data_IF_024723513064
#
_entry.id   IF_024723513064
#
_cell.length_a   1.000
_cell.length_b   1.000
_cell.length_c   1.000
_cell.angle_alpha   90.00
_cell.angle_beta   90.00
_cell.angle_gamma   90.00
#
_symmetry.space_group_name_H-M   'P 1'
#
loop_
_entity.id
_entity.type
_entity.pdbx_description
1 polymer ?
#
# COMPACT_ATOMS: atom_id res chain seq x y z
N UNK A 1 -3.24 -8.56 15.63
CA UNK A 1 -4.39 -9.20 14.22
C UNK A 1 -3.49 -8.39 13.26
N UNK A 2 -3.42 -9.28 11.99
CA UNK A 2 -2.75 -9.07 10.66
C UNK A 2 -3.73 -8.25 9.97
N UNK A 3 -3.01 -7.28 9.33
CA UNK A 3 -3.56 -6.34 8.57
C UNK A 3 -3.20 -6.48 7.26
N UNK A 4 -4.01 -6.89 6.20
CA UNK A 4 -3.61 -7.33 4.75
C UNK A 4 -4.28 -5.84 3.96
N UNK A 5 -3.31 -5.67 2.78
CA UNK A 5 -3.53 -4.72 1.75
C UNK A 5 -4.49 -5.89 0.54
N UNK A 6 -5.17 -5.30 -0.23
CA UNK A 6 -5.59 -6.18 -1.02
C UNK A 6 -5.76 -5.08 -2.26
N UNK A 7 -4.80 -5.98 -3.42
CA UNK A 7 -4.89 -5.13 -5.20
C UNK A 7 -5.79 -5.88 -5.91
N UNK A 8 -6.24 -5.19 -6.19
CA UNK A 8 -7.23 -6.00 -7.57
C UNK A 8 -7.02 -5.03 -8.95
N UNK A 9 -6.98 -6.11 -9.90
CA UNK A 9 -6.39 -5.86 -11.08
C UNK A 9 -7.63 -6.26 -12.15
N UNK A 10 -8.62 -5.55 -13.19
CA UNK A 10 -10.01 -6.16 -13.69
C UNK A 10 -11.09 -5.93 -13.20
N UNK A 11 -11.26 -5.21 -11.90
CA UNK A 11 -12.78 -4.90 -11.45
C UNK A 11 -13.56 -4.32 -12.20
N UNK A 12 -14.45 -4.46 -12.35
CA UNK A 12 -16.21 -3.29 -12.96
C UNK A 12 -16.15 -2.51 -11.69
N UNK A 13 -16.43 -1.19 -12.10
CA UNK A 13 -16.63 -0.32 -10.96
C UNK A 13 -17.60 -0.49 -10.21
N UNK A 14 -19.12 -1.35 -10.74
CA UNK A 14 -19.97 -2.18 -9.96
C UNK A 14 -19.76 -2.56 -8.66
N UNK A 15 -18.27 -3.74 -8.58
CA UNK A 15 -17.64 -4.22 -7.59
C UNK A 15 -16.80 -3.31 -6.64
N UNK A 16 -16.19 -2.38 -7.18
CA UNK A 16 -15.32 -1.27 -6.42
C UNK A 16 -16.52 -0.88 -5.74
N UNK A 17 -17.55 -0.05 -6.06
CA UNK A 17 -18.70 0.28 -5.17
C UNK A 17 -19.34 -0.09 -4.61
N UNK A 18 -19.99 -1.98 -4.36
CA UNK A 18 -20.21 -2.30 -3.94
C UNK A 18 -18.95 -2.83 -2.46
N UNK A 19 -18.12 -2.84 -2.59
CA UNK A 19 -17.32 -3.29 -1.86
C UNK A 19 -17.19 -1.57 -0.63
N UNK A 20 -16.52 -0.90 -1.67
CA UNK A 20 -17.26 0.60 -1.10
C UNK A 20 -18.22 0.70 0.24
N UNK A 21 -19.20 0.69 -0.36
CA UNK A 21 -20.70 0.68 0.28
C UNK A 21 -20.67 -0.51 1.59
N UNK A 22 -20.12 -1.67 1.40
CA UNK A 22 -19.80 -2.32 3.15
C UNK A 22 -19.42 -1.93 3.69
N UNK A 23 -17.81 -1.15 3.10
CA UNK A 23 -16.97 -0.95 3.80
C UNK A 23 -17.97 0.38 4.89
N UNK A 24 -18.48 1.22 3.98
CA UNK A 24 -19.00 2.64 5.14
C UNK A 24 -20.00 1.79 6.03
N UNK A 25 -20.44 0.82 5.41
CA UNK A 25 -21.71 -0.05 6.61
C UNK A 25 -21.15 -0.80 7.69
N UNK A 26 -20.08 -0.95 7.89
CA UNK A 26 -19.37 -1.65 8.79
C UNK A 26 -18.55 -0.55 9.79
N UNK A 27 -18.08 0.31 8.64
CA UNK A 27 -17.73 1.55 9.73
C UNK A 27 -18.26 2.44 10.61
N UNK A 28 -20.04 2.48 10.01
CA UNK A 28 -20.71 2.75 10.70
C UNK A 28 -21.50 1.93 12.05
N UNK A 29 -21.39 1.22 11.76
CA UNK A 29 -21.44 0.22 12.88
C UNK A 29 -20.62 -0.32 14.02
N UNK A 30 -19.15 0.62 13.63
CA UNK A 30 -18.58 0.98 14.43
C UNK A 30 -17.39 -0.45 14.47
N UNK A 31 -17.55 -1.68 13.05
CA UNK A 31 -16.93 -2.78 13.24
C UNK A 31 -15.31 -2.13 12.60
N UNK A 32 -14.24 -2.22 13.58
CA UNK A 32 -13.07 -2.20 12.89
C UNK A 32 -12.41 -2.58 11.56
N UNK A 33 -11.99 -2.09 10.60
CA UNK A 33 -11.53 -2.54 9.42
C UNK A 33 -10.19 -2.50 9.16
N UNK A 34 -9.97 -4.14 8.98
CA UNK A 34 -8.80 -4.34 9.03
C UNK A 34 -8.31 -4.86 7.78
N UNK A 35 -8.65 -4.29 6.73
CA UNK A 35 -8.53 -4.48 5.18
C UNK A 35 -8.36 -3.37 4.45
N UNK A 36 -7.51 -3.32 3.45
CA UNK A 36 -7.09 -1.66 2.65
C UNK A 36 -7.08 -2.23 1.09
N UNK A 37 -7.49 -2.20 0.63
CA UNK A 37 -8.04 -2.08 -1.08
C UNK A 37 -7.61 -1.04 -1.76
N UNK A 38 -6.94 -1.54 -2.93
CA UNK A 38 -6.60 -0.46 -4.43
C UNK A 38 -7.09 -1.20 -5.64
N UNK A 39 -7.56 -0.41 -6.30
CA UNK A 39 -7.91 -0.87 -7.54
C UNK A 39 -7.48 -0.53 -8.52
N UNK A 40 -6.64 -0.95 -9.54
CA UNK A 40 -5.70 -0.53 -10.61
C UNK A 40 -6.47 -1.13 -11.81
N UNK A 41 -6.31 0.24 -12.99
CA UNK A 41 -7.22 0.21 -13.92
C UNK A 41 -6.33 -1.18 -15.09
N UNK A 42 -5.28 -1.70 -15.14
CA UNK A 42 -4.77 -2.47 -15.82
C UNK A 42 -3.23 -2.65 -14.81
N UNK A 43 -2.77 -4.05 -15.53
CA UNK A 43 -1.78 -5.05 -15.13
C UNK A 43 -0.74 -3.80 -15.23
N UNK A 44 -0.37 -3.36 -15.88
CA UNK A 44 0.61 -1.99 -16.43
C UNK A 44 0.38 -1.57 -15.23
N UNK A 45 -0.83 -0.64 -14.61
CA UNK A 45 -0.42 0.12 -13.57
C UNK A 45 -0.28 -0.69 -12.36
N UNK A 46 -0.28 -1.61 -12.20
CA UNK A 46 -0.30 -2.37 -11.24
C UNK A 46 1.16 -2.52 -10.93
N UNK A 47 1.75 -3.11 -12.06
CA UNK A 47 3.58 -3.46 -12.59
C UNK A 47 4.06 -1.79 -12.22
N UNK A 48 3.90 -0.71 -12.73
CA UNK A 48 4.27 0.50 -12.72
C UNK A 48 4.44 0.80 -11.27
N UNK A 49 3.99 0.52 -10.48
CA UNK A 49 3.52 1.02 -8.94
C UNK A 49 4.79 0.33 -8.27
N UNK A 50 4.15 -1.20 -8.31
CA UNK A 50 4.27 -2.00 -7.36
C UNK A 50 6.09 -3.26 -8.26
N UNK A 51 6.94 -2.15 -8.14
CA UNK A 51 8.64 -2.39 -8.26
C UNK A 51 8.84 -3.55 -7.69
N UNK A 52 10.07 -4.29 -8.21
CA UNK A 52 11.04 -4.93 -7.31
C UNK A 52 11.30 -4.42 -6.03
N UNK A 53 12.47 -2.55 -6.03
CA UNK A 53 12.23 -2.33 -5.19
C UNK A 53 12.15 -1.92 -4.19
N UNK A 54 10.28 -1.59 -4.68
CA UNK A 54 8.74 -0.78 -3.63
C UNK A 54 8.50 -2.13 -2.57
N UNK A 55 9.03 -3.23 -3.41
CA UNK A 55 8.31 -4.44 -2.37
C UNK A 55 9.68 -4.46 -1.47
N UNK A 56 10.62 -4.38 -2.19
CA UNK A 56 12.13 -4.78 -1.03
C UNK A 56 11.83 -3.53 0.15
N UNK A 57 11.96 -2.41 -0.75
CA UNK A 57 11.34 -1.08 0.62
C UNK A 57 10.30 -1.05 2.00
N UNK A 58 9.08 -1.91 1.01
CA UNK A 58 7.94 -2.15 2.24
C UNK A 58 8.99 -3.04 3.21
N UNK A 59 9.07 -4.37 2.33
CA UNK A 59 9.47 -5.12 3.62
C UNK A 59 10.35 -4.58 4.60
N UNK A 60 11.61 -3.83 4.25
CA UNK A 60 12.64 -3.10 4.99
C UNK A 60 11.89 -2.60 5.92
N UNK A 61 11.04 -1.79 5.64
CA UNK A 61 9.83 -0.81 6.77
C UNK A 61 9.26 -1.16 7.68
N UNK A 62 8.62 -2.73 6.95
CA UNK A 62 7.87 -3.53 7.88
C UNK A 62 8.25 -3.25 9.39
N UNK A 63 9.51 -4.11 9.07
CA UNK A 63 10.59 -4.45 10.32
C UNK A 63 11.27 -2.98 11.05
N UNK A 64 11.37 -2.09 9.93
CA UNK A 64 12.93 -0.87 10.64
C UNK A 64 11.76 0.60 10.16
N UNK A 65 10.68 0.84 10.75
CA UNK A 65 9.58 1.94 10.76
C UNK A 65 11.33 2.96 10.42
N UNK A 66 11.25 4.55 9.88
CA UNK A 66 12.46 5.16 9.66
C UNK A 66 11.37 6.46 9.80
N UNK A 67 12.52 7.49 10.60
CA UNK A 67 11.64 9.08 10.98
C UNK A 67 11.13 9.65 9.77
N UNK A 68 12.40 9.45 8.98
CA UNK A 68 11.99 10.23 7.29
C UNK A 68 12.62 9.29 6.15
N UNK A 69 12.58 10.15 5.00
CA UNK A 69 12.41 9.71 3.98
C UNK A 69 14.29 9.55 3.62
N UNK A 70 15.04 10.77 4.55
CA UNK A 70 16.34 10.74 4.60
C UNK A 70 17.19 9.60 5.26
N UNK A 71 16.82 9.90 6.16
CA UNK A 71 17.00 7.98 7.10
C UNK A 71 16.88 7.36 6.60
N UNK A 72 15.38 6.95 5.80
CA UNK A 72 15.54 5.67 5.48
C UNK A 72 16.19 5.61 3.63
N UNK A 73 16.89 6.45 3.33
CA UNK A 73 17.43 6.65 2.12
C UNK A 73 18.77 6.02 2.75
N UNK A 74 19.47 6.37 4.09
CA UNK A 74 20.82 6.10 4.61
C UNK A 74 20.76 4.96 4.83
N UNK A 75 19.60 4.44 5.40
CA UNK A 75 19.61 2.86 6.15
C UNK A 75 19.50 2.12 4.65
N UNK A 76 19.16 2.03 3.89
CA UNK A 76 19.00 1.00 3.16
C UNK A 76 20.35 1.28 1.66
N UNK A 77 20.89 2.53 2.01
CA UNK A 77 21.83 2.78 1.07
C UNK A 77 21.38 3.11 -0.69
N UNK A 78 20.57 3.90 -0.67
CA UNK A 78 19.92 4.32 -1.75
C UNK A 78 19.79 5.87 -1.94
N UNK A 79 20.12 6.47 -3.26
CA UNK A 79 19.88 7.76 -3.23
C UNK A 79 18.65 8.57 -3.17
N UNK A 80 18.58 9.10 -2.16
CA UNK A 80 17.40 10.32 -2.04
C UNK A 80 16.40 10.64 -2.84
N UNK A 81 16.59 10.78 -3.89
CA UNK A 81 15.51 11.41 -4.71
C UNK A 81 14.89 10.03 -5.39
N UNK A 82 15.51 8.96 -5.41
CA UNK A 82 14.60 7.48 -5.71
C UNK A 82 14.10 7.29 -4.49
N UNK A 83 14.45 7.34 -3.81
CA UNK A 83 13.82 6.51 -2.31
C UNK A 83 12.35 7.83 -2.08
N UNK A 84 12.43 8.59 -2.10
CA UNK A 84 11.74 9.75 -2.11
C UNK A 84 10.29 9.47 -3.28
N UNK A 85 10.54 9.15 -4.39
CA UNK A 85 9.92 8.53 -5.32
C UNK A 85 8.94 7.79 -5.26
N UNK A 86 10.01 6.23 -4.54
CA UNK A 86 9.27 5.10 -4.20
C UNK A 86 8.51 5.35 -3.33
N UNK A 87 8.67 6.12 -1.85
CA UNK A 87 7.74 6.42 -0.71
C UNK A 87 6.59 7.43 -1.12
N UNK A 88 6.71 8.50 -1.93
CA UNK A 88 5.26 8.64 -2.50
C UNK A 88 4.46 8.02 -3.34
N UNK A 89 4.87 7.29 -3.90
CA UNK A 89 4.05 6.18 -4.76
C UNK A 89 3.61 5.37 -3.77
N UNK A 90 4.08 4.58 -3.09
CA UNK A 90 3.73 3.56 -1.85
C UNK A 90 2.61 4.72 -1.64
N UNK A 91 2.89 5.52 -0.67
CA UNK A 91 2.00 6.32 0.56
C UNK A 91 0.87 6.79 -0.19
N UNK A 92 0.86 7.51 -1.56
CA UNK A 92 -0.69 7.92 -2.37
C UNK A 92 -1.57 6.38 -2.31
N UNK A 93 -0.90 5.30 -2.85
CA UNK A 93 -2.01 4.01 -2.90
C UNK A 93 -2.16 3.40 -1.29
N UNK A 94 -1.25 4.11 -0.08
CA UNK A 94 -1.77 3.77 1.12
C UNK A 94 -0.68 2.65 1.87
N UNK A 95 -0.04 2.33 0.92
CA UNK A 95 0.76 1.20 0.97
C UNK A 95 2.28 1.84 2.30
N UNK A 96 2.22 2.57 2.51
CA UNK A 96 3.40 3.24 3.31
C UNK A 96 2.42 4.34 4.19
N UNK A 97 2.31 4.70 5.90
CA UNK A 97 2.26 5.35 6.11
C UNK A 97 2.95 6.60 6.58
N UNK A 98 2.65 7.94 6.72
CA UNK A 98 3.32 8.80 7.15
C UNK A 98 3.52 9.80 8.26
N UNK A 99 1.84 9.51 9.37
CA UNK A 99 1.59 9.75 10.26
C UNK A 99 2.58 10.52 11.06
N UNK A 100 3.38 9.22 11.67
CA UNK A 100 4.45 9.59 12.61
C UNK A 100 6.02 8.93 11.79
N UNK A 101 6.53 9.34 10.93
CA UNK A 101 7.57 9.16 10.50
C UNK A 101 6.98 7.88 9.38
N UNK A 102 7.45 7.11 8.85
CA UNK A 102 7.77 5.95 7.27
C UNK A 102 7.33 4.65 8.28
N UNK A 103 6.33 4.23 7.85
CA UNK A 103 5.97 2.48 8.19
C UNK A 103 5.23 2.19 7.21
N UNK A 104 5.48 0.67 7.34
CA UNK A 104 4.59 0.09 6.30
C UNK A 104 3.50 -0.88 7.57
N UNK A 105 2.25 -0.14 7.55
CA UNK A 105 1.35 -1.05 8.63
C UNK A 105 0.79 -2.27 8.04
N UNK A 106 0.99 -3.03 7.18
CA UNK A 106 0.09 -4.27 6.58
C UNK A 106 1.31 -5.52 6.75
N UNK A 107 0.85 -6.53 7.21
CA UNK A 107 1.43 -8.36 7.63
C UNK A 107 1.96 -8.70 5.72
N UNK A 108 0.40 -8.35 5.10
CA UNK A 108 0.70 -9.32 4.04
C UNK A 108 0.05 -7.77 2.92
N UNK A 109 0.42 -8.54 1.76
CA UNK A 109 -0.45 -7.79 0.28
C UNK A 109 -0.53 -9.19 -0.74
N UNK A 110 -2.41 -9.23 -0.67
CA UNK A 110 -2.32 -10.15 -1.69
C UNK A 110 -2.97 -9.22 -3.15
N UNK A 111 -2.66 -9.87 -3.98
CA UNK A 111 -3.20 -9.29 -5.44
C UNK A 111 -3.99 -10.22 -6.26
N UNK A 112 -5.77 -9.90 -6.68
CA UNK A 112 -6.16 -10.52 -7.22
C UNK A 112 -6.37 -10.32 -8.67
N UNK A 113 -6.26 -11.06 -9.97
CA UNK A 113 -6.02 -10.22 -10.98
C UNK A 113 -7.43 -11.46 -11.91
N UNK A 114 -8.00 -10.74 -12.32
CA UNK A 114 -9.47 -10.95 -13.43
C UNK A 114 -9.30 -11.08 -14.37
N UNK A 115 -9.77 -12.40 -14.68
CA UNK A 115 -9.64 -12.64 -16.38
C UNK A 115 -10.18 -12.32 -17.09
#
# INVERSE_FOLDING_TARGET
MSRKAKLHVGEGFDKVAKRAAAAWKRAAAGEAMHEHHVTFVSWEALAGVMTKRRYELLRHLRHHPAPSVAALARAVGRDYKRIHEDVEALAEIGLIDRAHGLSAPFDTIEATLRL
#
